data_IF_467597670025
#
_entry.id   IF_467597670025
#
_cell.length_a   1.000
_cell.length_b   1.000
_cell.length_c   1.000
_cell.angle_alpha   90.00
_cell.angle_beta   90.00
_cell.angle_gamma   90.00
#
_symmetry.space_group_name_H-M   'P 1'
#
loop_
_entity.id
_entity.type
_entity.pdbx_description
1 polymer ?
#
# COMPACT_ATOMS: atom_id res chain seq x y z
N UNK A 1 -11.46 2.45 2.55
CA UNK A 1 -10.04 2.46 2.71
C UNK A 1 -9.36 3.86 1.46
N UNK A 2 -8.75 4.36 1.74
CA UNK A 2 -7.97 5.13 0.67
C UNK A 2 -6.85 5.46 1.54
N UNK A 3 -5.45 5.27 0.26
CA UNK A 3 -4.14 5.43 0.67
C UNK A 3 -3.93 7.41 -0.30
N UNK A 4 -2.93 7.50 0.44
CA UNK A 4 -2.31 8.69 -0.20
C UNK A 4 -0.84 8.96 0.31
N UNK A 5 -0.07 8.88 -0.26
CA UNK A 5 1.33 9.16 -0.83
C UNK A 5 2.17 9.91 -1.45
N UNK A 6 3.40 9.28 -1.25
CA UNK A 6 4.69 9.96 -2.61
C UNK A 6 5.41 8.44 -2.70
N UNK A 7 5.64 9.21 -4.17
CA UNK A 7 6.91 7.93 -4.55
C UNK A 7 7.95 8.25 -5.70
N UNK A 8 9.04 7.61 -6.08
CA UNK A 8 9.76 7.51 -6.87
C UNK A 8 9.64 6.13 -7.59
N UNK A 9 9.92 6.51 -8.83
CA UNK A 9 10.02 5.42 -10.12
C UNK A 9 11.46 6.00 -10.80
N UNK A 10 11.79 4.29 -11.41
CA UNK A 10 13.00 4.20 -12.23
C UNK A 10 13.35 2.74 -12.84
N UNK A 11 13.59 3.12 -13.76
CA UNK A 11 14.23 1.44 -14.33
C UNK A 11 13.36 0.20 -14.07
N UNK A 12 12.13 0.28 -14.33
CA UNK A 12 11.13 -0.29 -13.74
C UNK A 12 11.15 -0.89 -12.08
N UNK A 13 11.26 0.03 -11.06
CA UNK A 13 11.13 0.24 -10.23
C UNK A 13 10.86 0.83 -9.28
N UNK A 14 9.95 1.10 -8.50
CA UNK A 14 9.29 1.98 -7.74
C UNK A 14 9.73 1.91 -6.14
N UNK A 15 9.23 3.00 -5.28
CA UNK A 15 9.82 3.38 -4.12
C UNK A 15 8.33 4.51 -3.50
N UNK A 16 7.92 4.06 -2.33
CA UNK A 16 7.13 5.08 -1.81
C UNK A 16 6.63 4.62 -0.45
N UNK A 17 6.37 5.94 -0.01
CA UNK A 17 5.47 5.78 1.23
C UNK A 17 3.99 6.48 1.17
N UNK A 18 2.84 5.98 1.96
CA UNK A 18 1.92 5.63 1.90
C UNK A 18 1.24 5.65 3.14
N UNK A 19 -0.13 7.07 3.27
CA UNK A 19 -1.02 6.46 4.99
C UNK A 19 -2.48 5.84 4.23
N UNK A 20 -2.38 5.03 5.23
CA UNK A 20 -3.79 3.90 5.00
C UNK A 20 -4.47 4.66 5.82
N UNK A 21 -5.41 5.39 5.40
CA UNK A 21 -6.64 6.22 6.00
C UNK A 21 -7.81 4.75 6.38
N UNK A 22 -8.01 4.22 7.43
CA UNK A 22 -9.53 3.89 6.84
C UNK A 22 -10.91 4.55 7.77
N UNK A 23 -10.87 5.16 5.95
CA UNK A 23 -12.12 6.14 6.30
C UNK A 23 -13.66 5.20 6.21
N UNK A 24 -13.61 4.09 6.03
CA UNK A 24 -14.81 2.84 6.22
C UNK A 24 -14.16 1.61 7.57
N UNK A 25 -15.02 1.43 8.16
CA UNK A 25 -14.57 0.58 8.60
C UNK A 25 -14.50 -0.85 8.26
N UNK A 26 -13.50 -1.71 8.31
CA UNK A 26 -13.50 -3.17 7.84
C UNK A 26 -14.70 -4.32 8.22
N UNK A 27 -15.80 -4.18 6.83
CA UNK A 27 -16.64 -4.83 7.02
C UNK A 27 -16.64 -6.50 7.81
N UNK A 28 -16.49 -6.41 9.14
CA UNK A 28 -15.72 -8.32 9.67
C UNK A 28 -15.00 -7.71 10.69
N UNK A 29 -15.17 -9.33 11.51
CA UNK A 29 -14.58 -8.68 12.87
C UNK A 29 -12.98 -8.06 13.45
N UNK A 30 -12.29 -8.53 12.42
CA UNK A 30 -10.53 -7.89 12.04
C UNK A 30 -10.03 -6.73 10.99
N UNK A 31 -10.39 -5.49 11.59
CA UNK A 31 -9.96 -4.50 10.76
C UNK A 31 -8.65 -4.62 11.00
N UNK A 32 -7.86 -4.88 9.54
CA UNK A 32 -6.67 -4.62 9.56
C UNK A 32 -5.59 -3.91 10.27
N UNK A 33 -5.55 -2.65 10.33
CA UNK A 33 -4.98 -1.51 10.98
C UNK A 33 -6.42 -0.41 12.05
N UNK A 34 -6.92 -1.50 12.66
CA UNK A 34 -7.93 -1.76 13.78
C UNK A 34 -8.24 0.44 13.76
N UNK A 35 -8.75 0.94 12.87
CA UNK A 35 -8.97 2.59 12.71
C UNK A 35 -8.14 3.36 12.89
N UNK A 36 -6.89 3.07 13.03
CA UNK A 36 -5.55 3.60 12.78
C UNK A 36 -4.92 4.40 11.60
N UNK A 37 -4.80 5.41 11.58
CA UNK A 37 -4.08 6.30 10.39
C UNK A 37 -2.91 5.26 10.44
N UNK A 38 -2.37 4.58 9.09
CA UNK A 38 -0.47 3.92 9.05
C UNK A 38 -0.08 3.96 8.55
N UNK A 39 1.17 4.57 8.75
CA UNK A 39 2.15 4.77 7.43
C UNK A 39 2.62 3.29 6.83
N UNK A 40 2.60 3.43 5.92
CA UNK A 40 3.45 2.56 5.24
C UNK A 40 4.48 2.63 3.96
N UNK A 41 5.72 2.22 3.91
CA UNK A 41 6.85 1.77 3.68
C UNK A 41 7.26 0.99 2.49
N UNK A 42 7.37 0.85 1.26
CA UNK A 42 6.98 0.47 0.03
C UNK A 42 8.10 0.12 -0.64
N UNK A 43 8.40 -0.67 -1.75
CA UNK A 43 9.06 -1.01 -3.09
C UNK A 43 8.44 -2.09 -3.93
N UNK A 44 8.80 -2.10 -4.72
CA UNK A 44 8.93 -3.06 -6.14
C UNK A 44 8.98 -3.10 -6.77
N UNK A 45 8.58 -3.61 -8.12
CA UNK A 45 9.00 -3.00 -9.76
C UNK A 45 7.32 -2.82 -10.82
N UNK A 46 7.40 -2.92 -11.68
CA UNK A 46 6.30 -2.45 -12.57
C UNK A 46 6.94 -2.51 -13.92
N UNK A 47 5.83 -2.98 -15.03
CA UNK A 47 5.94 -3.33 -16.06
C UNK A 47 4.95 -1.85 -16.89
N UNK A 48 4.86 -2.15 -17.96
CA UNK A 48 4.13 -1.49 -18.66
C UNK A 48 2.25 -1.73 -18.44
N UNK A 49 2.06 -2.78 -17.91
CA UNK A 49 0.65 -3.54 -17.55
C UNK A 49 0.23 -4.03 -16.57
N UNK A 50 1.48 -4.00 -15.50
CA UNK A 50 1.53 -4.36 -14.10
C UNK A 50 2.59 -4.09 -13.05
N UNK A 51 2.16 -4.70 -11.40
CA UNK A 51 3.52 -4.19 -10.78
C UNK A 51 3.26 -4.62 -9.51
N UNK A 52 4.05 -5.17 -8.46
CA UNK A 52 4.21 -5.77 -7.81
C UNK A 52 4.71 -4.83 -6.52
N UNK A 53 4.27 -4.94 -5.40
CA UNK A 53 4.55 -3.91 -4.35
C UNK A 53 5.03 -5.22 -2.86
N UNK A 54 5.98 -4.86 -2.37
CA UNK A 54 6.49 -5.44 -0.78
C UNK A 54 6.24 -3.58 0.00
N UNK A 55 5.61 -3.89 1.29
CA UNK A 55 5.70 -3.10 2.61
C UNK A 55 5.51 -3.29 3.69
N UNK A 56 5.47 -2.58 4.36
CA UNK A 56 5.91 -2.57 5.71
C UNK A 56 4.73 -1.49 6.31
N UNK A 57 3.56 -1.89 6.86
CA UNK A 57 2.53 -1.20 8.27
C UNK A 57 3.02 -1.18 9.32
N UNK A 58 2.95 -0.16 10.04
CA UNK A 58 3.92 0.57 11.15
C UNK A 58 2.18 0.58 12.20
N UNK A 59 1.44 -0.08 12.53
CA UNK A 59 0.09 -0.10 13.40
C UNK A 59 0.42 -0.04 14.87
N UNK A 60 0.69 1.19 14.91
CA UNK A 60 0.82 1.24 17.12
C UNK A 60 2.55 0.25 17.32
N UNK A 61 2.67 -0.58 17.93
CA UNK A 61 3.47 -1.44 18.38
C UNK A 61 3.73 -2.86 17.58
N UNK A 62 2.97 -2.79 16.42
CA UNK A 62 3.17 -3.73 15.39
C UNK A 62 3.54 -3.80 14.53
N UNK A 63 4.24 -4.06 13.62
CA UNK A 63 4.86 -4.03 12.52
C UNK A 63 3.59 -5.41 11.58
N UNK A 64 3.34 -4.67 10.43
CA UNK A 64 2.62 -5.69 9.38
C UNK A 64 3.31 -5.61 7.87
N UNK A 65 3.58 -7.14 7.31
CA UNK A 65 4.05 -7.04 6.16
C UNK A 65 3.26 -7.28 5.36
N UNK A 66 3.24 -6.49 4.22
CA UNK A 66 2.01 -6.52 2.99
C UNK A 66 3.01 -6.90 1.24
N UNK A 67 1.99 -7.26 0.92
CA UNK A 67 2.29 -7.65 -1.07
C UNK A 67 1.21 -7.86 -0.95
N UNK A 68 1.40 -7.13 -2.63
CA UNK A 68 0.28 -7.03 -3.76
C UNK A 68 0.65 -6.96 -4.98
N UNK A 69 0.26 -7.60 -5.77
CA UNK A 69 0.14 -7.14 -7.33
C UNK A 69 -0.96 -6.81 -8.21
N UNK A 70 -0.46 -5.87 -8.95
CA UNK A 70 -1.46 -4.67 -9.34
C UNK A 70 -1.52 -5.29 -10.94
N UNK A 71 -2.83 -4.76 -11.38
CA UNK A 71 -3.03 -4.88 -12.53
C UNK A 71 -3.35 -3.40 -13.27
N UNK A 72 -2.76 -3.23 -14.31
CA UNK A 72 -3.42 -1.99 -15.25
C UNK A 72 -4.91 -2.95 -15.49
N UNK A 73 -5.88 -1.38 -15.22
CA UNK A 73 -7.38 -1.56 -15.78
C UNK A 73 -7.26 -0.84 -16.78
N UNK A 74 -6.90 0.50 -16.63
CA UNK A 74 -7.19 1.33 -17.53
C UNK A 74 -5.96 2.36 -18.20
N UNK A 75 -5.77 2.34 -19.05
CA UNK A 75 -5.06 3.89 -19.23
C UNK A 75 -6.06 5.21 -19.63
N UNK A 76 -5.00 6.15 -19.14
CA UNK A 76 -5.75 7.36 -18.91
C UNK A 76 -5.89 8.19 -20.31
#
# INVERSE_FOLDING_TARGET
MACLGDYSSADGRWKGEMLNQEHTPAKGENPVFGSLEVGIGFSGTYTEDSGELEGIALAGKRSLRLAASLKLMRRA
#
